data_IF_249930573819
#
_entry.id   IF_249930573819
#
_cell.length_a   1.000
_cell.length_b   1.000
_cell.length_c   1.000
_cell.angle_alpha   90.00
_cell.angle_beta   90.00
_cell.angle_gamma   90.00
#
_symmetry.space_group_name_H-M   'P 1'
#
loop_
_entity.id
_entity.type
_entity.pdbx_description
1 polymer ?
#
# COMPACT_ATOMS: atom_id res chain seq x y z
N UNK A 1 -19.32 0.24 -20.43
CA UNK A 1 -18.21 1.33 -21.19
C UNK A 1 -17.27 1.54 -20.64
N UNK A 2 -16.18 2.42 -21.08
CA UNK A 2 -14.96 2.26 -20.29
C UNK A 2 -14.80 3.71 -20.22
N UNK A 3 -14.41 4.28 -18.96
CA UNK A 3 -14.28 5.61 -18.20
C UNK A 3 -12.86 5.81 -18.23
N UNK A 4 -11.69 6.83 -18.96
CA UNK A 4 -10.32 7.40 -18.80
C UNK A 4 -10.08 8.37 -17.38
N UNK A 5 -8.92 7.36 -16.46
CA UNK A 5 -8.38 8.76 -15.79
C UNK A 5 -7.00 8.91 -16.00
N UNK A 6 -6.38 9.97 -16.58
CA UNK A 6 -4.78 9.87 -16.43
C UNK A 6 -4.68 10.31 -15.13
N UNK A 7 -3.55 9.39 -14.60
CA UNK A 7 -3.18 9.45 -12.75
C UNK A 7 -1.74 9.32 -12.80
N UNK A 8 -1.03 9.20 -11.64
CA UNK A 8 0.01 8.99 -10.97
C UNK A 8 -0.22 8.40 -9.80
N UNK A 9 0.88 7.14 -10.08
CA UNK A 9 1.00 5.96 -9.02
C UNK A 9 1.34 6.63 -7.69
N UNK A 10 0.78 6.65 -6.47
CA UNK A 10 1.00 7.57 -5.52
C UNK A 10 0.30 6.40 -4.51
N UNK A 11 1.26 6.64 -3.32
CA UNK A 11 1.10 5.73 -1.84
C UNK A 11 1.34 6.29 -0.82
N UNK A 12 0.99 5.53 0.86
CA UNK A 12 1.42 5.90 1.94
C UNK A 12 1.74 5.08 2.66
N UNK A 13 3.32 5.11 3.17
CA UNK A 13 3.40 4.02 4.31
C UNK A 13 3.00 4.36 5.79
N UNK A 14 2.04 3.12 5.97
CA UNK A 14 1.04 3.09 7.48
C UNK A 14 1.99 2.15 8.30
N UNK A 15 2.28 2.70 9.75
CA UNK A 15 2.16 1.51 10.55
C UNK A 15 1.33 1.20 10.78
N UNK A 16 0.69 -0.59 10.34
CA UNK A 16 -0.41 -0.32 10.61
C UNK A 16 -0.57 -1.75 12.56
N UNK A 17 0.32 -2.49 12.60
CA UNK A 17 0.52 -3.25 13.84
C UNK A 17 1.87 -2.96 14.41
N UNK A 18 1.91 -3.49 15.54
CA UNK A 18 3.08 -4.00 16.78
C UNK A 18 2.60 -5.03 17.06
N UNK A 19 3.80 -5.50 16.44
CA UNK A 19 3.74 -7.06 17.74
C UNK A 19 4.85 -6.54 19.40
N UNK A 20 4.60 -7.35 20.45
CA UNK A 20 5.09 -6.97 22.05
C UNK A 20 5.73 -8.88 22.40
N UNK A 21 7.06 -8.47 22.78
CA UNK A 21 7.62 -9.64 22.91
C UNK A 21 7.50 -9.49 24.51
N UNK A 22 7.72 -8.15 25.13
CA UNK A 22 7.98 -7.69 26.34
C UNK A 22 7.84 -6.15 26.29
N UNK A 23 8.68 -5.48 27.69
CA UNK A 23 8.26 -4.28 27.58
C UNK A 23 8.79 -3.35 27.02
N UNK A 24 10.22 -3.96 26.28
CA UNK A 24 11.13 -3.21 25.37
C UNK A 24 11.22 -3.28 24.09
N UNK A 25 10.52 -4.67 23.60
CA UNK A 25 10.56 -5.12 22.37
C UNK A 25 9.62 -5.20 21.84
N UNK A 26 9.70 -4.54 20.53
CA UNK A 26 8.67 -3.88 19.37
C UNK A 26 8.82 -3.74 18.35
N UNK A 27 8.12 -4.64 17.70
CA UNK A 27 8.31 -4.60 16.26
C UNK A 27 6.68 -4.46 15.42
N UNK A 28 7.05 -3.60 14.23
CA UNK A 28 6.00 -2.94 13.55
C UNK A 28 5.40 -3.72 12.45
N UNK A 29 4.64 -3.68 11.70
CA UNK A 29 4.50 -3.93 10.20
C UNK A 29 3.39 -2.99 9.55
N UNK A 30 3.77 -2.80 8.27
CA UNK A 30 3.96 -1.94 7.67
C UNK A 30 2.97 -1.83 6.13
N UNK A 31 1.71 -1.35 6.07
CA UNK A 31 0.72 -1.16 5.22
C UNK A 31 1.39 0.03 4.07
N UNK A 32 1.30 -0.60 2.22
CA UNK A 32 1.48 0.57 1.78
C UNK A 32 0.31 0.45 1.06
N UNK A 33 -0.56 1.53 1.77
CA UNK A 33 -1.43 2.62 1.14
C UNK A 33 -1.62 3.29 -0.20
N UNK A 34 -2.98 2.89 -1.14
CA UNK A 34 -3.06 3.87 -2.14
C UNK A 34 -3.45 4.79 -1.98
N UNK A 35 -3.02 6.27 -2.58
CA UNK A 35 -3.32 7.54 -2.78
C UNK A 35 -3.04 8.08 -4.22
N UNK A 36 -3.63 7.63 -4.83
CA UNK A 36 -3.83 7.95 -6.84
C UNK A 36 -5.28 8.08 -7.11
N UNK A 37 -5.29 9.20 -8.11
CA UNK A 37 -6.37 9.41 -8.57
C UNK A 37 -7.53 8.23 -9.07
N UNK A 38 -9.02 7.91 -8.61
CA UNK A 38 -9.78 6.81 -8.68
C UNK A 38 -9.41 5.97 -7.59
N UNK A 39 -8.77 6.00 -6.16
CA UNK A 39 -9.09 5.65 -5.28
C UNK A 39 -9.74 6.38 -4.53
N UNK A 40 -11.03 5.79 -3.49
CA UNK A 40 -11.22 6.53 -2.47
C UNK A 40 -10.59 6.68 -1.39
N UNK A 41 -10.05 8.10 -0.83
CA UNK A 41 -9.53 8.10 -0.11
C UNK A 41 -9.72 8.22 1.60
N UNK A 42 -11.48 8.19 1.19
CA UNK A 42 -11.96 8.02 2.25
C UNK A 42 -12.48 6.55 2.70
N UNK A 43 -12.06 5.59 2.62
CA UNK A 43 -12.13 4.33 2.75
C UNK A 43 -11.99 4.46 4.32
N UNK A 44 -13.12 3.83 5.22
CA UNK A 44 -12.75 4.01 6.79
C UNK A 44 -11.76 2.86 6.99
N UNK A 45 -11.43 2.19 6.08
CA UNK A 45 -10.73 1.30 5.90
C UNK A 45 -9.62 0.97 5.74
N UNK A 46 -8.09 1.25 6.01
CA UNK A 46 -6.71 1.67 5.63
C UNK A 46 -6.41 0.18 5.35
N UNK A 47 -6.68 -1.31 5.27
CA UNK A 47 -7.05 -1.63 5.54
C UNK A 47 -6.39 -2.50 3.69
N UNK A 48 -7.16 -1.50 2.65
CA UNK A 48 -6.37 -2.09 1.19
C UNK A 48 -5.47 -1.25 1.22
N UNK A 49 -4.22 -2.38 0.37
CA UNK A 49 -3.04 -1.79 0.20
C UNK A 49 -2.83 -2.58 -0.93
N UNK A 50 -1.34 -1.48 -1.54
CA UNK A 50 -0.86 -2.12 -2.50
C UNK A 50 0.04 -3.75 -2.64
N UNK A 51 -0.63 -4.22 -3.60
CA UNK A 51 0.53 -5.68 -4.00
C UNK A 51 1.70 -5.07 -4.85
N UNK A 52 3.17 -4.80 -3.86
CA UNK A 52 4.06 -4.06 -4.59
C UNK A 52 4.96 -5.42 -4.58
N UNK A 53 4.76 -6.52 -4.86
CA UNK A 53 5.26 -7.84 -5.75
C UNK A 53 5.14 -7.69 -7.07
N UNK A 54 3.73 -8.36 -7.30
CA UNK A 54 2.30 -7.62 -8.73
C UNK A 54 2.90 -6.22 -9.34
N UNK A 55 2.95 -5.14 -8.83
CA UNK A 55 3.37 -3.66 -8.81
C UNK A 55 4.44 -3.30 -9.51
N UNK A 56 6.00 -4.43 -9.01
CA UNK A 56 7.13 -4.73 -9.55
C UNK A 56 7.11 -5.50 -10.94
N UNK A 57 6.44 -6.66 -10.68
CA UNK A 57 6.44 -7.56 -11.87
C UNK A 57 5.71 -6.97 -12.69
N UNK A 58 4.86 -6.22 -12.81
CA UNK A 58 3.59 -5.77 -13.99
C UNK A 58 4.45 -4.14 -14.70
N UNK A 59 5.77 -4.19 -13.98
CA UNK A 59 6.80 -3.10 -15.30
C UNK A 59 7.26 -3.34 -16.51
N UNK A 60 7.28 -5.02 -16.45
CA UNK A 60 7.77 -5.45 -17.47
C UNK A 60 6.85 -6.88 -18.82
N UNK A 61 5.80 -6.75 -17.82
CA UNK A 61 4.32 -7.61 -18.44
C UNK A 61 3.40 -6.98 -18.24
N UNK A 62 2.22 -7.55 -19.03
CA UNK A 62 1.12 -7.52 -19.49
C UNK A 62 0.65 -8.71 -18.28
N UNK A 63 -0.53 -8.11 -17.62
CA UNK A 63 -1.03 -9.30 -16.44
C UNK A 63 -2.65 -9.25 -15.89
N UNK A 64 -2.98 -9.94 -15.34
CA UNK A 64 -4.30 -9.75 -14.85
C UNK A 64 -3.82 -10.50 -13.32
N UNK A 65 -4.17 -9.44 -12.63
CA UNK A 65 -3.71 -9.49 -11.37
C UNK A 65 -3.98 -8.25 -10.35
N UNK A 66 -4.12 -9.10 -8.65
CA UNK A 66 -4.95 -8.33 -7.41
C UNK A 66 -3.82 -7.08 -7.63
N UNK A 67 -3.86 -5.83 -7.90
CA UNK A 67 -2.81 -4.86 -7.46
C UNK A 67 -3.03 -4.05 -6.40
N UNK A 68 -4.46 -4.31 -6.10
CA UNK A 68 -4.80 -3.89 -4.07
C UNK A 68 -5.48 -5.34 -4.02
N UNK A 69 -5.25 -5.65 -2.37
CA UNK A 69 -5.74 -6.36 -1.93
C UNK A 69 -5.97 -5.69 -0.12
N UNK A 70 -6.48 -6.74 0.94
CA UNK A 70 -5.95 -6.42 1.91
C UNK A 70 -4.85 -6.70 2.30
N UNK A 71 -4.76 -6.33 3.35
CA UNK A 71 -2.99 -6.15 4.06
C UNK A 71 -2.67 -7.69 4.34
N UNK A 72 -3.59 -8.87 4.47
CA UNK A 72 -3.69 -10.26 4.42
C UNK A 72 -3.04 -10.93 3.39
N UNK A 73 -3.45 -10.03 2.12
CA UNK A 73 -3.41 -10.68 0.44
C UNK A 73 -4.96 -11.20 -0.10
N UNK A 74 -5.16 -11.83 1.14
CA UNK A 74 -6.86 -11.56 0.10
C UNK A 74 -7.71 -10.49 0.13
N UNK A 75 -8.00 -10.56 -1.34
CA UNK A 75 -8.78 -8.94 -1.67
C UNK A 75 -10.28 -9.05 -1.95
N UNK A 76 -11.09 -10.16 -1.89
CA UNK A 76 -12.22 -10.68 -0.93
C UNK A 76 -12.60 -9.67 0.59
N UNK A 77 -11.31 -9.53 1.28
CA UNK A 77 -11.54 -9.42 2.19
C UNK A 77 -11.65 -7.88 2.45
N UNK A 78 -11.28 -7.01 1.04
CA UNK A 78 -11.72 -5.25 1.12
C UNK A 78 -12.89 -5.20 0.01
N UNK A 79 -13.25 -6.17 -0.20
CA UNK A 79 -14.43 -6.11 -1.30
C UNK A 79 -13.73 -6.14 -2.97
N UNK A 80 -12.74 -6.93 -3.28
CA UNK A 80 -12.24 -6.69 -4.43
C UNK A 80 -12.43 -8.22 -5.14
N UNK A 81 -13.26 -8.15 -6.08
CA UNK A 81 -13.43 -9.79 -6.43
C UNK A 81 -13.30 -10.19 -7.85
N UNK A 82 -12.51 -9.38 -8.38
CA UNK A 82 -11.88 -9.86 -9.45
C UNK A 82 -10.42 -9.29 -9.96
N UNK A 83 -9.71 -9.26 -10.30
CA UNK A 83 -8.35 -9.28 -11.36
C UNK A 83 -8.12 -8.11 -11.96
N UNK A 84 -7.59 -6.88 -11.98
CA UNK A 84 -7.39 -6.11 -13.12
C UNK A 84 -6.28 -6.31 -14.12
N UNK A 85 -6.64 -5.74 -15.18
CA UNK A 85 -5.87 -6.47 -16.51
C UNK A 85 -4.82 -4.73 -16.36
N UNK A 86 -3.66 -5.27 -16.25
CA UNK A 86 -2.64 -4.41 -16.39
C UNK A 86 -2.08 -4.88 -18.23
N UNK A 87 -2.24 -3.58 -18.69
CA UNK A 87 -1.30 -3.31 -20.02
C UNK A 87 0.08 -2.52 -20.37
N UNK A 88 0.66 -2.92 -21.18
CA UNK A 88 1.86 -1.82 -21.41
C UNK A 88 2.04 -0.95 -22.53
N UNK A 89 1.78 -0.14 -22.87
CA UNK A 89 1.93 0.32 -24.61
C UNK A 89 3.53 1.15 -24.33
N UNK A 90 3.66 2.09 -25.27
CA UNK A 90 5.00 2.75 -25.32
C UNK A 90 5.63 3.50 -24.08
N UNK A 91 4.26 4.42 -23.96
CA UNK A 91 5.15 5.51 -23.19
C UNK A 91 3.62 5.63 -21.73
N UNK A 92 3.18 4.54 -22.04
CA UNK A 92 2.02 4.03 -20.72
C UNK A 92 1.86 2.75 -20.03
N UNK A 93 1.25 2.96 -19.29
CA UNK A 93 0.85 1.51 -18.62
C UNK A 93 -0.73 1.95 -17.85
N UNK A 94 -1.39 0.94 -18.39
CA UNK A 94 -2.83 1.00 -18.30
C UNK A 94 -3.20 -0.36 -16.97
N UNK A 95 -4.30 0.13 -16.26
CA UNK A 95 -4.88 -0.75 -15.38
C UNK A 95 -6.76 -0.37 -15.76
N UNK A 96 -6.94 -1.66 -16.12
CA UNK A 96 -8.70 -1.72 -16.83
C UNK A 96 -8.79 -2.05 -15.36
N UNK A 97 -10.01 -1.45 -14.86
CA UNK A 97 -10.40 -2.12 -13.04
C UNK A 97 -11.83 -2.66 -13.84
N UNK A 98 -12.65 -3.16 -13.23
CA UNK A 98 -13.67 -3.48 -13.75
C UNK A 98 -14.61 -3.13 -12.54
N UNK A 99 -15.41 -1.97 -12.36
CA UNK A 99 -16.10 -1.08 -11.43
C UNK A 99 -16.99 -2.17 -10.37
N UNK A 100 -17.85 -3.02 -11.31
CA UNK A 100 -18.42 -3.70 -10.49
C UNK A 100 -18.00 -4.41 -9.30
N UNK A 101 -16.94 -5.04 -9.35
CA UNK A 101 -16.05 -5.81 -8.37
C UNK A 101 -14.74 -5.18 -7.23
N UNK A 102 -15.25 -3.35 -7.56
CA UNK A 102 -14.28 -2.72 -6.97
C UNK A 102 -15.02 -1.67 -6.12
N UNK A 103 -16.34 -2.19 -5.82
CA UNK A 103 -17.15 -2.24 -4.27
C UNK A 103 -17.11 0.09 -4.54
N UNK A 104 -16.76 0.74 -2.74
CA UNK A 104 -16.65 1.22 -2.50
C UNK A 104 -15.01 1.65 -2.00
N UNK A 105 -14.36 0.94 -3.15
CA UNK A 105 -12.46 1.15 -2.91
C UNK A 105 -12.36 2.49 -4.15
N UNK A 106 -13.30 2.54 -5.24
CA UNK A 106 -13.59 3.77 -6.00
C UNK A 106 -13.99 5.04 -5.60
N UNK A 107 -12.99 5.99 -6.24
CA UNK A 107 -13.61 7.86 -5.41
C UNK A 107 -14.60 7.43 -6.22
N UNK A 108 -15.18 8.61 -6.10
CA UNK A 108 -16.44 9.20 -6.37
C UNK A 108 -16.04 10.22 -8.04
N UNK A 109 -16.27 9.86 -9.39
CA UNK A 109 -18.62 9.66 -9.16
C UNK A 109 -17.82 7.95 -9.51
N UNK A 110 -16.86 7.48 -9.42
CA UNK A 110 -17.02 6.19 -10.24
C UNK A 110 -17.70 4.92 -9.34
N UNK A 111 -17.72 5.16 -8.17
CA UNK A 111 -18.09 4.27 -7.00
C UNK A 111 -19.50 4.29 -6.87
N UNK A 112 -20.11 5.29 -7.97
CA UNK A 112 -21.85 5.30 -7.97
C UNK A 112 -22.24 4.72 -8.87
N UNK A 113 -21.26 4.46 -10.03
CA UNK A 113 -21.35 3.50 -11.33
C UNK A 113 -21.86 2.07 -11.06
N UNK A 114 -22.79 1.20 -11.70
CA UNK A 114 -23.45 -0.17 -11.65
C UNK A 114 -22.08 -1.43 -12.34
N UNK A 115 -21.79 -0.62 -13.35
CA UNK A 115 -21.33 -1.29 -14.02
C UNK A 115 -20.07 -0.68 -15.23
N UNK A 116 -18.88 -1.07 -15.85
CA UNK A 116 -18.13 -0.64 -16.52
C UNK A 116 -16.57 -0.69 -16.54
N UNK A 117 -15.84 -0.17 -16.55
CA UNK A 117 -14.13 0.09 -16.42
C UNK A 117 -13.60 1.17 -16.45
N UNK A 118 -13.50 1.13 -15.12
CA UNK A 118 -12.48 2.33 -14.93
C UNK A 118 -11.08 2.22 -15.70
N UNK A 119 -10.28 2.53 -16.36
CA UNK A 119 -8.94 2.80 -17.37
C UNK A 119 -8.26 3.77 -16.36
N UNK A 120 -7.19 3.66 -15.54
CA UNK A 120 -6.14 3.96 -15.36
C UNK A 120 -5.23 4.16 -16.24
N UNK A 121 -4.64 5.56 -16.72
CA UNK A 121 -3.33 5.59 -17.67
C UNK A 121 -2.37 6.45 -16.53
N UNK A 122 -1.52 5.58 -16.58
CA UNK A 122 0.07 6.05 -16.35
C UNK A 122 1.06 6.32 -17.14
N UNK A 123 1.31 7.48 -16.68
CA UNK A 123 3.14 7.58 -17.70
C UNK A 123 4.28 6.51 -17.23
N UNK A 124 4.11 5.73 -18.29
CA UNK A 124 5.21 5.31 -17.95
C UNK A 124 6.21 4.86 -17.41
N UNK A 125 6.88 6.24 -17.46
CA UNK A 125 8.32 6.40 -16.58
C UNK A 125 7.85 7.17 -15.47
N UNK A 126 6.97 7.92 -15.01
CA UNK A 126 6.58 8.02 -13.74
C UNK A 126 6.37 6.73 -13.16
N UNK A 127 5.79 6.03 -13.46
CA UNK A 127 4.77 5.13 -12.72
C UNK A 127 5.89 3.77 -12.72
N UNK A 128 7.17 3.80 -13.23
CA UNK A 128 8.64 3.33 -13.31
C UNK A 128 9.28 3.59 -11.77
N UNK A 129 9.46 4.97 -12.21
CA UNK A 129 10.29 5.60 -10.52
C UNK A 129 9.15 5.70 -9.35
N UNK A 130 8.27 5.82 -9.10
CA UNK A 130 7.25 5.74 -8.33
C UNK A 130 7.09 4.13 -7.75
N UNK A 131 7.46 3.18 -8.55
CA UNK A 131 7.74 1.47 -8.01
C UNK A 131 8.89 1.35 -7.63
N UNK A 132 9.95 2.23 -8.15
CA UNK A 132 11.55 1.88 -7.45
C UNK A 132 11.74 2.55 -6.66
N UNK A 133 10.83 4.20 -6.43
CA UNK A 133 11.06 4.80 -5.12
C UNK A 133 10.14 4.02 -3.95
N UNK A 134 9.08 3.43 -4.22
CA UNK A 134 8.50 2.54 -3.09
C UNK A 134 9.60 1.36 -2.63
N UNK A 135 9.96 0.56 -3.59
CA UNK A 135 10.53 -0.26 -3.48
C UNK A 135 11.80 0.11 -2.12
N UNK A 136 12.76 1.05 -2.49
CA UNK A 136 13.83 1.71 -2.03
C UNK A 136 13.43 2.66 -0.71
N UNK A 137 12.30 2.57 -0.04
CA UNK A 137 11.83 3.36 0.86
C UNK A 137 11.61 2.47 1.76
N UNK A 138 10.81 0.96 1.14
CA UNK A 138 10.83 -0.22 2.10
C UNK A 138 11.93 -1.22 2.62
N UNK A 139 12.94 -1.20 1.53
CA UNK A 139 14.22 -1.53 2.23
C UNK A 139 15.14 -0.82 2.80
N UNK A 140 15.00 0.96 2.58
CA UNK A 140 15.26 1.51 3.80
C UNK A 140 14.72 1.25 5.28
N UNK A 141 13.15 1.30 5.41
CA UNK A 141 12.85 1.10 6.16
C UNK A 141 13.08 -0.30 7.49
N UNK A 142 13.26 -1.04 6.37
CA UNK A 142 13.62 -2.58 6.68
C UNK A 142 14.93 -2.23 7.23
N UNK A 143 16.21 -1.61 6.81
CA UNK A 143 17.44 -1.38 7.35
C UNK A 143 17.93 -0.81 8.49
N UNK A 144 16.86 0.56 8.94
CA UNK A 144 16.96 1.33 9.74
C UNK A 144 15.91 1.80 10.83
N UNK A 145 14.72 1.28 10.71
CA UNK A 145 13.21 1.19 11.12
C UNK A 145 12.88 2.71 10.80
N UNK A 146 11.48 2.84 11.95
CA UNK A 146 10.64 4.28 11.47
C UNK A 146 11.80 4.91 12.82
N UNK A 147 11.78 6.06 12.49
CA UNK A 147 11.89 7.26 13.80
C UNK A 147 10.72 7.70 14.36
N UNK A 148 10.95 7.19 15.40
CA UNK A 148 9.79 7.63 16.40
C UNK A 148 9.34 9.51 16.70
N UNK A 149 10.30 9.99 16.41
CA UNK A 149 10.06 11.28 16.74
C UNK A 149 9.33 12.04 15.64
N UNK A 150 8.17 13.07 15.35
CA UNK A 150 7.51 13.41 14.40
C UNK A 150 6.06 12.52 14.31
N UNK A 151 6.16 11.32 14.91
CA UNK A 151 4.98 10.41 14.61
C UNK A 151 3.86 11.25 15.02
N UNK A 152 2.72 11.37 13.97
CA UNK A 152 2.08 11.53 14.18
C UNK A 152 0.22 10.38 13.91
N UNK A 153 -0.66 10.66 13.96
CA UNK A 153 -1.97 10.28 14.10
C UNK A 153 -1.99 9.43 12.12
N UNK A 154 -1.53 10.27 11.71
CA UNK A 154 -1.74 9.99 9.89
C UNK A 154 -0.88 8.95 9.68
N UNK A 155 0.33 8.47 10.44
CA UNK A 155 1.33 7.85 10.11
C UNK A 155 0.95 6.16 10.25
N UNK A 156 -0.01 6.24 10.85
CA UNK A 156 -0.75 4.96 11.49
C UNK A 156 -2.17 4.51 10.29
N UNK A 157 -2.60 3.67 10.48
CA UNK A 157 -3.78 3.25 9.98
C UNK A 157 -4.79 3.67 10.76
N UNK A 158 -6.18 3.79 10.57
CA UNK A 158 -7.29 4.00 11.17
C UNK A 158 -7.22 2.97 12.16
N UNK A 159 -7.24 1.98 11.40
CA UNK A 159 -7.68 0.35 11.32
C UNK A 159 -6.95 -0.09 12.73
N UNK A 160 -7.67 -0.49 14.05
CA UNK A 160 -6.70 -1.41 14.72
C UNK A 160 -6.66 -0.37 16.12
N UNK A 161 -6.44 1.14 16.10
CA UNK A 161 -6.27 2.06 16.71
C UNK A 161 -4.92 2.18 17.53
N UNK A 162 -4.21 1.66 17.09
CA UNK A 162 -2.74 1.80 17.19
C UNK A 162 -2.12 3.43 17.61
N UNK A 163 -2.50 3.98 16.73
CA UNK A 163 -1.84 5.59 17.08
C UNK A 163 -2.28 5.89 18.48
N UNK A 164 -4.05 6.06 18.64
CA UNK A 164 -4.12 6.46 20.08
C UNK A 164 -3.54 5.71 21.61
N UNK A 165 -3.58 4.38 20.95
CA UNK A 165 -2.51 3.69 22.31
C UNK A 165 -1.14 4.04 22.34
N UNK A 166 -0.46 4.02 20.87
CA UNK A 166 1.05 4.01 20.90
C UNK A 166 1.58 5.06 20.82
N UNK A 167 1.14 6.02 20.58
CA UNK A 167 1.85 8.08 20.46
C UNK A 167 1.46 8.48 21.89
N UNK A 168 0.69 8.16 22.88
CA UNK A 168 1.44 8.52 24.38
C UNK A 168 1.80 7.71 24.94
N UNK A 169 1.95 6.45 24.41
CA UNK A 169 3.53 5.68 25.39
C UNK A 169 4.65 6.08 24.59
N UNK A 170 4.91 6.07 23.42
CA UNK A 170 5.75 7.07 22.96
C UNK A 170 6.70 8.09 23.63
N UNK A 171 5.97 9.04 23.58
CA UNK A 171 5.74 10.17 25.02
C UNK A 171 6.35 10.15 26.30
N UNK A 172 6.25 8.66 26.83
CA UNK A 172 6.03 8.78 28.27
C UNK A 172 6.56 7.67 28.51
N UNK A 173 6.00 6.31 28.43
CA UNK A 173 7.01 4.58 28.41
C UNK A 173 8.33 4.18 27.99
N UNK A 174 7.86 4.58 26.43
CA UNK A 174 8.99 4.30 25.64
C UNK A 174 10.05 5.49 25.01
N UNK A 175 9.90 6.65 25.36
CA UNK A 175 10.81 7.65 25.22
C UNK A 175 12.37 7.77 24.75
N UNK A 176 12.37 6.27 25.49
CA UNK A 176 13.63 6.23 24.91
C UNK A 176 14.04 5.30 23.56
N UNK A 177 12.58 4.32 22.64
CA UNK A 177 12.85 3.66 21.56
C UNK A 177 12.47 5.20 20.57
N UNK A 178 14.14 5.19 19.68
CA UNK A 178 14.09 6.23 18.59
C UNK A 178 13.69 6.07 17.54
N UNK A 179 13.82 4.51 17.13
CA UNK A 179 13.18 3.79 16.03
C UNK A 179 12.57 2.36 16.19
N UNK A 180 11.15 2.47 15.56
CA UNK A 180 10.68 1.10 15.55
C UNK A 180 11.22 0.28 14.64
N UNK A 181 11.55 -0.80 14.89
CA UNK A 181 11.88 -2.13 13.77
C UNK A 181 10.95 -2.67 13.22
N UNK A 182 11.01 -3.03 11.95
CA UNK A 182 10.11 -3.45 10.53
C UNK A 182 9.89 -4.73 10.66
N UNK A 183 8.81 -5.35 11.42
CA UNK A 183 8.67 -7.29 11.49
C UNK A 183 8.51 -7.01 9.70
N UNK A 184 7.17 -6.72 9.10
CA UNK A 184 6.55 -7.23 7.84
C UNK A 184 5.98 -6.02 7.31
N UNK A 185 5.97 -6.31 5.86
CA UNK A 185 5.60 -5.90 5.02
C UNK A 185 4.02 -6.51 5.08
N UNK A 186 3.07 -5.68 4.44
CA UNK A 186 1.58 -6.26 4.15
C UNK A 186 1.44 -5.95 2.67
N UNK A 187 0.83 -6.75 1.88
CA UNK A 187 0.44 -7.66 2.60
C UNK A 187 0.18 -9.27 2.22
N UNK A 188 1.52 -9.59 2.69
CA UNK A 188 1.86 -11.34 2.62
C UNK A 188 2.82 -11.50 3.55
N UNK A 189 2.51 -10.46 5.02
CA UNK A 189 3.85 -10.35 5.98
C UNK A 189 5.02 -10.60 5.64
N UNK A 190 5.32 -10.37 4.60
CA UNK A 190 6.53 -10.16 3.89
C UNK A 190 7.83 -9.47 4.89
N UNK A 191 8.64 -10.75 5.54
CA UNK A 191 9.60 -10.35 6.34
C UNK A 191 10.61 -9.13 5.90
N UNK A 192 11.00 -8.15 6.71
CA UNK A 192 11.70 -6.96 6.29
C UNK A 192 13.59 -7.59 5.71
N UNK A 193 13.55 -8.91 6.06
CA UNK A 193 15.03 -9.18 6.10
C UNK A 193 15.02 -9.93 4.45
N UNK A 194 14.02 -10.72 4.28
CA UNK A 194 13.52 -11.53 2.95
C UNK A 194 13.03 -10.18 1.69
N UNK A 195 12.66 -9.07 2.41
CA UNK A 195 12.35 -8.20 1.22
C UNK A 195 13.35 -7.45 0.48
N UNK A 196 14.57 -7.28 1.99
CA UNK A 196 16.06 -6.45 1.21
C UNK A 196 16.66 -7.67 -0.36
N UNK A 197 16.40 -8.96 0.41
CA UNK A 197 16.61 -9.95 -0.83
C UNK A 197 16.31 -10.06 -1.92
N UNK A 198 14.83 -9.58 -1.85
CA UNK A 198 14.17 -10.21 -2.85
C UNK A 198 14.15 -8.68 -4.21
N UNK A 199 14.47 -7.87 -4.07
CA UNK A 199 14.03 -6.90 -5.03
C UNK A 199 15.63 -6.21 -5.40
N UNK A 200 16.16 -6.18 -6.58
CA UNK A 200 17.52 -5.96 -7.04
C UNK A 200 17.48 -4.39 -7.28
N UNK A 201 16.73 -3.79 -6.61
CA UNK A 201 16.40 -2.20 -5.92
C UNK A 201 17.69 -1.45 -5.38
N UNK A 202 18.99 -1.04 -6.07
CA UNK A 202 19.61 0.14 -5.22
C UNK A 202 19.05 1.17 -4.61
#
# INVERSE_FOLDING_TARGET
>A
MIYELKTELRYKLRIAMASFWDDDDFEVSINVTPDFDGYNRNVDDDCVVIDFDLLFTSLNREMEAYFLTCECGVSEDVGIDAPITSKILNDTIIWDIPIEDYGDILAKPYSNYSEGILRLIFDKTQYTQATFQLIRELKLLAKEGIKTAGLTEQDFTCSYGMADWFLPKLATKYAHITHLPIKTFNPYDCSSLDFIEKYPVD
#
